data_IF_015245790864
#
_entry.id   IF_015245790864
#
_cell.length_a   1.000
_cell.length_b   1.000
_cell.length_c   1.000
_cell.angle_alpha   90.00
_cell.angle_beta   90.00
_cell.angle_gamma   90.00
#
_symmetry.space_group_name_H-M   'P 1'
#
loop_
_entity.id
_entity.type
_entity.pdbx_description
1 polymer ?
2 water ?
#
# COMPACT_ATOMS: atom_id res chain seq x y z
N UNK A 3 4.37 11.99 -3.23
CA UNK A 3 4.78 10.71 -3.82
C UNK A 3 3.61 10.01 -4.49
N UNK A 4 3.85 9.47 -5.68
CA UNK A 4 2.81 8.73 -6.39
C UNK A 4 2.44 7.48 -5.62
N UNK A 5 1.15 7.37 -5.28
CA UNK A 5 0.64 6.19 -4.60
C UNK A 5 0.30 5.10 -5.61
N UNK A 6 0.23 3.87 -5.12
CA UNK A 6 0.16 2.71 -5.99
C UNK A 6 -0.76 1.67 -5.38
N UNK A 7 -1.06 0.65 -6.17
CA UNK A 7 -1.67 -0.56 -5.66
C UNK A 7 -1.24 -1.71 -6.56
N UNK A 8 -1.36 -2.94 -6.06
CA UNK A 8 -0.89 -4.15 -6.73
C UNK A 8 -2.11 -4.96 -7.18
N UNK A 9 -2.10 -5.38 -8.44
CA UNK A 9 -3.24 -6.05 -9.03
C UNK A 9 -2.76 -7.17 -9.96
N UNK A 10 -3.64 -8.15 -10.17
CA UNK A 10 -3.41 -9.26 -11.10
C UNK A 10 -2.15 -10.06 -10.72
N UNK A 11 -2.08 -10.45 -9.44
CA UNK A 11 -0.93 -11.15 -8.89
C UNK A 11 -1.06 -12.64 -9.21
N UNK A 12 -0.12 -13.16 -10.01
CA UNK A 12 -0.07 -14.59 -10.31
C UNK A 12 1.38 -15.07 -10.26
N UNK A 13 1.58 -16.28 -9.78
CA UNK A 13 2.89 -16.90 -9.68
C UNK A 13 3.03 -17.93 -10.79
N UNK A 14 3.96 -17.67 -11.67
CA UNK A 14 4.33 -18.57 -12.73
C UNK A 14 5.76 -19.01 -12.54
N UNK A 15 6.11 -20.07 -13.22
CA UNK A 15 7.44 -20.56 -13.17
C UNK A 15 8.06 -20.12 -14.47
N UNK A 16 9.07 -19.29 -14.37
CA UNK A 16 9.70 -18.73 -15.52
C UNK A 16 11.16 -19.10 -15.49
N UNK A 17 11.70 -19.53 -16.61
CA UNK A 17 13.08 -19.94 -16.71
C UNK A 17 13.50 -20.88 -15.62
N UNK A 18 12.72 -21.94 -15.53
CA UNK A 18 12.89 -23.00 -14.58
C UNK A 18 12.76 -22.65 -13.12
N UNK A 19 12.31 -21.45 -12.80
CA UNK A 19 12.12 -21.10 -11.39
C UNK A 19 10.99 -20.08 -11.27
N UNK A 20 10.62 -19.79 -10.04
CA UNK A 20 9.32 -19.21 -9.72
C UNK A 20 9.41 -17.70 -9.56
N UNK A 21 8.53 -16.98 -10.28
CA UNK A 21 8.46 -15.53 -10.22
C UNK A 21 7.00 -15.12 -10.06
N UNK A 22 6.78 -14.03 -9.35
CA UNK A 22 5.45 -13.44 -9.21
C UNK A 22 5.33 -12.31 -10.23
N UNK A 23 4.35 -12.44 -11.12
CA UNK A 23 4.00 -11.38 -12.06
C UNK A 23 2.80 -10.60 -11.52
N UNK A 24 2.89 -9.28 -11.61
CA UNK A 24 1.83 -8.45 -11.06
C UNK A 24 1.83 -7.12 -11.80
N UNK A 25 0.71 -6.41 -11.68
CA UNK A 25 0.55 -5.09 -12.25
C UNK A 25 0.75 -4.05 -11.16
N UNK A 26 1.63 -3.09 -11.43
CA UNK A 26 1.82 -1.94 -10.55
C UNK A 26 0.94 -0.82 -11.09
N UNK A 27 -0.08 -0.46 -10.33
CA UNK A 27 -1.12 0.45 -10.80
C UNK A 27 -1.00 1.74 -10.02
N UNK A 28 -0.70 2.83 -10.72
CA UNK A 28 -0.73 4.17 -10.15
C UNK A 28 -1.70 5.04 -10.94
N UNK A 29 -1.90 6.27 -10.46
CA UNK A 29 -2.74 7.22 -11.18
C UNK A 29 -2.14 7.60 -12.54
N UNK A 30 -0.92 7.18 -12.84
CA UNK A 30 -0.26 7.52 -14.09
C UNK A 30 -0.12 6.32 -15.04
N UNK A 31 -0.78 5.21 -14.74
CA UNK A 31 -0.75 4.05 -15.62
C UNK A 31 -0.50 2.78 -14.84
N UNK A 32 -0.27 1.70 -15.59
CA UNK A 32 -0.02 0.40 -15.02
C UNK A 32 1.07 -0.31 -15.82
N UNK A 33 1.91 -1.07 -15.12
CA UNK A 33 2.98 -1.84 -15.74
C UNK A 33 3.01 -3.22 -15.13
N UNK A 34 3.34 -4.22 -15.94
CA UNK A 34 3.57 -5.57 -15.45
C UNK A 34 5.01 -5.68 -14.96
N UNK A 35 5.18 -6.18 -13.74
CA UNK A 35 6.49 -6.43 -13.16
C UNK A 35 6.60 -7.91 -12.78
N UNK A 36 7.83 -8.34 -12.53
CA UNK A 36 8.09 -9.73 -12.20
C UNK A 36 9.23 -9.80 -11.21
N UNK A 37 9.07 -10.60 -10.16
CA UNK A 37 10.09 -10.72 -9.14
C UNK A 37 10.16 -12.16 -8.63
N UNK A 38 11.37 -12.57 -8.25
CA UNK A 38 11.58 -13.92 -7.76
C UNK A 38 10.93 -14.12 -6.39
N UNK A 39 10.59 -15.36 -6.09
CA UNK A 39 9.85 -15.72 -4.89
C UNK A 39 10.67 -16.71 -4.07
N UNK A 40 10.69 -16.50 -2.75
CA UNK A 40 11.33 -17.41 -1.81
C UNK A 40 10.27 -18.16 -1.02
N UNK A 41 10.58 -19.40 -0.67
CA UNK A 41 9.66 -20.27 0.07
C UNK A 41 10.37 -20.80 1.31
N UNK A 42 9.57 -21.20 2.30
CA UNK A 42 10.14 -21.86 3.46
C UNK A 42 10.50 -23.30 3.11
N UNK A 43 11.10 -24.01 4.06
CA UNK A 43 11.53 -25.39 3.81
C UNK A 43 10.37 -26.29 3.43
N UNK A 44 9.14 -25.86 3.68
CA UNK A 44 7.96 -26.66 3.39
C UNK A 44 7.35 -26.36 2.03
N UNK A 45 7.97 -25.49 1.24
CA UNK A 45 7.42 -25.13 -0.06
C UNK A 45 6.33 -24.09 -0.04
N UNK A 46 6.10 -23.44 1.09
CA UNK A 46 5.12 -22.38 1.20
C UNK A 46 5.82 -21.03 1.11
N UNK A 47 5.11 -20.05 0.56
CA UNK A 47 5.69 -18.72 0.32
C UNK A 47 6.30 -18.16 1.61
N UNK A 48 7.46 -17.52 1.48
CA UNK A 48 8.12 -16.87 2.60
C UNK A 48 8.33 -15.39 2.35
N UNK A 49 8.91 -15.03 1.21
CA UNK A 49 9.21 -13.63 0.91
C UNK A 49 9.35 -13.46 -0.59
N UNK A 50 9.26 -12.20 -1.02
CA UNK A 50 9.59 -11.80 -2.38
C UNK A 50 10.94 -11.11 -2.34
N UNK A 51 11.86 -11.54 -3.21
CA UNK A 51 13.22 -11.03 -3.15
C UNK A 51 13.26 -9.54 -3.46
N UNK A 52 14.06 -8.81 -2.68
CA UNK A 52 14.18 -7.36 -2.72
C UNK A 52 15.61 -6.93 -3.02
N UNK A 53 16.48 -7.89 -3.28
CA UNK A 53 17.92 -7.66 -3.27
C UNK A 53 18.57 -8.03 -4.59
N UNK A 54 18.71 -9.31 -4.88
CA UNK A 54 18.90 -9.80 -6.24
C UNK A 54 17.60 -9.68 -7.02
N UNK A 55 16.86 -8.61 -6.77
CA UNK A 55 15.50 -8.44 -7.28
C UNK A 55 15.53 -8.12 -8.76
N UNK A 56 14.73 -8.84 -9.53
CA UNK A 56 14.67 -8.62 -10.97
C UNK A 56 14.21 -7.21 -11.30
N UNK A 57 13.36 -6.62 -10.45
CA UNK A 57 12.85 -5.28 -10.74
C UNK A 57 13.96 -4.24 -10.60
N UNK A 58 14.71 -4.30 -9.50
CA UNK A 58 15.76 -3.31 -9.25
C UNK A 58 16.89 -3.41 -10.26
N UNK A 59 17.10 -4.58 -10.86
CA UNK A 59 18.23 -4.78 -11.76
C UNK A 59 17.84 -4.95 -13.22
N UNK A 60 16.54 -5.03 -13.53
CA UNK A 60 16.14 -5.25 -14.91
C UNK A 60 14.87 -4.54 -15.34
N UNK A 61 14.13 -3.92 -14.43
CA UNK A 61 12.84 -3.32 -14.76
C UNK A 61 12.66 -1.99 -14.04
N UNK A 62 13.71 -1.19 -13.96
CA UNK A 62 13.59 0.10 -13.29
C UNK A 62 12.86 1.11 -14.17
N UNK A 63 13.17 1.12 -15.47
CA UNK A 63 12.43 1.99 -16.37
C UNK A 63 10.94 1.64 -16.38
N UNK A 64 10.60 0.36 -16.25
CA UNK A 64 9.20 -0.03 -16.08
C UNK A 64 8.66 0.49 -14.76
N UNK A 65 9.41 0.29 -13.67
CA UNK A 65 8.96 0.74 -12.36
C UNK A 65 8.76 2.25 -12.33
N UNK A 66 9.69 3.00 -12.92
CA UNK A 66 9.63 4.46 -12.89
C UNK A 66 8.60 5.02 -13.86
N UNK A 67 8.16 4.24 -14.83
CA UNK A 67 7.27 4.76 -15.86
C UNK A 67 5.86 5.06 -15.36
N UNK A 68 5.54 4.72 -14.11
CA UNK A 68 4.25 5.04 -13.51
C UNK A 68 4.39 5.98 -12.33
N UNK A 69 5.60 6.36 -11.97
CA UNK A 69 5.82 7.33 -10.91
C UNK A 69 6.08 8.69 -11.52
N UNK A 70 5.69 9.74 -10.79
CA UNK A 70 5.96 11.11 -11.19
C UNK A 70 7.36 11.46 -10.67
N UNK A 71 8.34 11.51 -11.58
CA UNK A 71 9.72 11.70 -11.18
C UNK A 71 10.09 13.17 -10.98
N UNK A 72 9.30 14.10 -11.52
CA UNK A 72 9.48 15.49 -11.11
C UNK A 72 9.18 15.62 -9.62
N UNK A 73 9.89 16.53 -8.97
CA UNK A 73 10.03 16.74 -7.54
C UNK A 73 11.08 15.81 -6.92
N UNK A 74 11.57 14.81 -7.64
CA UNK A 74 12.68 14.03 -7.14
C UNK A 74 13.95 14.86 -7.22
N UNK A 75 14.71 14.97 -6.14
CA UNK A 75 16.06 15.55 -6.24
C UNK A 75 16.88 14.85 -7.31
N UNK A 76 17.58 15.64 -8.12
CA UNK A 76 18.36 15.07 -9.21
C UNK A 76 19.41 14.10 -8.67
N UNK A 77 20.03 14.43 -7.55
CA UNK A 77 21.09 13.57 -7.01
C UNK A 77 20.54 12.35 -6.27
N UNK A 78 19.24 12.22 -6.13
CA UNK A 78 18.73 10.99 -5.54
C UNK A 78 18.35 10.01 -6.63
N UNK A 79 18.75 8.75 -6.53
CA UNK A 79 18.43 7.78 -7.58
C UNK A 79 16.94 7.50 -7.66
N UNK A 80 16.49 7.19 -8.88
CA UNK A 80 15.09 6.88 -9.10
C UNK A 80 14.64 5.69 -8.26
N UNK A 81 15.49 4.66 -8.17
CA UNK A 81 15.11 3.46 -7.42
C UNK A 81 14.93 3.77 -5.93
N UNK A 82 15.63 4.78 -5.43
CA UNK A 82 15.48 5.15 -4.03
C UNK A 82 14.31 6.11 -3.83
N UNK A 83 14.01 6.94 -4.83
CA UNK A 83 12.90 7.88 -4.70
C UNK A 83 11.57 7.14 -4.61
N UNK A 84 11.25 6.36 -5.64
CA UNK A 84 10.00 5.62 -5.64
C UNK A 84 10.00 4.64 -4.46
N UNK A 85 8.79 4.30 -4.01
CA UNK A 85 8.61 3.51 -2.79
C UNK A 85 8.74 2.03 -3.12
N UNK A 86 9.94 1.65 -3.57
CA UNK A 86 10.17 0.28 -3.99
C UNK A 86 10.01 -0.70 -2.84
N UNK A 87 10.55 -0.36 -1.66
CA UNK A 87 10.34 -1.19 -0.49
C UNK A 87 8.86 -1.34 -0.18
N UNK A 88 8.10 -0.24 -0.23
CA UNK A 88 6.65 -0.34 0.01
C UNK A 88 5.98 -1.20 -1.04
N UNK A 89 6.48 -1.17 -2.28
CA UNK A 89 5.89 -1.96 -3.36
C UNK A 89 6.10 -3.45 -3.11
N UNK A 90 7.34 -3.84 -2.80
CA UNK A 90 7.64 -5.23 -2.50
C UNK A 90 6.83 -5.70 -1.30
N UNK A 91 6.71 -4.85 -0.28
CA UNK A 91 5.95 -5.21 0.91
C UNK A 91 4.47 -5.43 0.60
N UNK A 92 3.93 -4.72 -0.39
CA UNK A 92 2.52 -4.89 -0.74
C UNK A 92 2.29 -6.17 -1.53
N UNK A 93 3.24 -6.53 -2.39
CA UNK A 93 3.15 -7.79 -3.15
C UNK A 93 3.22 -8.98 -2.22
N UNK A 94 4.07 -8.89 -1.19
CA UNK A 94 4.14 -9.95 -0.18
C UNK A 94 2.82 -10.09 0.56
N UNK A 95 2.18 -8.97 0.89
CA UNK A 95 0.88 -9.03 1.54
C UNK A 95 -0.14 -9.74 0.65
N UNK A 96 -0.10 -9.51 -0.66
CA UNK A 96 -1.03 -10.17 -1.56
C UNK A 96 -0.77 -11.67 -1.67
N UNK A 97 0.40 -12.13 -1.25
CA UNK A 97 0.80 -13.52 -1.47
C UNK A 97 0.72 -14.39 -0.21
N UNK A 98 0.26 -13.84 0.91
CA UNK A 98 0.12 -14.64 2.12
C UNK A 98 -1.29 -15.16 2.29
N UNK B 2 -12.85 -15.10 4.64
CA UNK B 2 -14.29 -15.13 4.88
C UNK B 2 -15.07 -15.33 3.58
N UNK B 3 -16.40 -15.40 3.70
CA UNK B 3 -17.26 -15.52 2.53
C UNK B 3 -17.52 -14.19 1.84
N UNK B 4 -17.17 -13.07 2.48
CA UNK B 4 -17.50 -11.75 1.98
C UNK B 4 -16.27 -10.93 1.60
N UNK B 5 -15.09 -11.51 1.68
CA UNK B 5 -13.87 -10.77 1.34
C UNK B 5 -13.76 -10.61 -0.17
N UNK B 6 -13.38 -9.41 -0.60
CA UNK B 6 -13.23 -9.10 -2.02
C UNK B 6 -12.18 -8.02 -2.19
N UNK B 7 -11.71 -7.88 -3.43
CA UNK B 7 -10.84 -6.78 -3.81
C UNK B 7 -11.23 -6.28 -5.19
N UNK B 8 -11.03 -4.99 -5.43
CA UNK B 8 -11.35 -4.34 -6.70
C UNK B 8 -10.08 -4.14 -7.49
N UNK B 9 -10.11 -4.49 -8.77
CA UNK B 9 -8.97 -4.34 -9.66
C UNK B 9 -9.44 -3.92 -11.05
N UNK B 10 -8.49 -3.43 -11.84
CA UNK B 10 -8.73 -3.08 -13.26
C UNK B 10 -9.85 -2.05 -13.39
N UNK B 11 -9.81 -1.03 -12.53
CA UNK B 11 -10.79 0.04 -12.56
C UNK B 11 -10.51 0.95 -13.74
N UNK B 12 -11.56 1.31 -14.47
CA UNK B 12 -11.48 2.32 -15.53
C UNK B 12 -12.89 2.79 -15.85
N UNK B 13 -13.01 4.08 -16.12
CA UNK B 13 -14.29 4.68 -16.49
C UNK B 13 -14.34 4.78 -18.01
N UNK B 14 -15.37 4.19 -18.60
CA UNK B 14 -15.58 4.24 -20.04
C UNK B 14 -16.95 4.85 -20.34
N UNK B 15 -17.02 5.59 -21.45
CA UNK B 15 -18.25 6.23 -21.87
C UNK B 15 -18.90 5.40 -22.97
N UNK B 16 -20.19 5.09 -22.79
CA UNK B 16 -20.93 4.25 -23.72
C UNK B 16 -22.29 4.92 -23.93
N UNK B 17 -22.49 5.52 -25.10
CA UNK B 17 -23.69 6.30 -25.42
C UNK B 17 -23.96 7.37 -24.37
N UNK B 18 -23.00 8.30 -24.24
CA UNK B 18 -23.08 9.43 -23.32
C UNK B 18 -23.09 8.98 -21.86
N UNK B 19 -23.20 7.68 -21.62
CA UNK B 19 -23.29 7.13 -20.27
C UNK B 19 -21.88 6.86 -19.75
N UNK B 20 -21.44 7.67 -18.79
CA UNK B 20 -20.20 7.38 -18.10
C UNK B 20 -20.40 6.19 -17.17
N UNK B 21 -19.53 5.20 -17.29
CA UNK B 21 -19.63 3.99 -16.47
C UNK B 21 -18.25 3.59 -16.00
N UNK B 22 -18.17 3.17 -14.75
CA UNK B 22 -16.94 2.58 -14.23
C UNK B 22 -17.02 1.07 -14.43
N UNK B 23 -15.96 0.50 -14.99
CA UNK B 23 -15.81 -0.94 -15.10
C UNK B 23 -14.67 -1.40 -14.21
N UNK B 24 -14.80 -2.59 -13.64
CA UNK B 24 -13.79 -3.06 -12.71
C UNK B 24 -14.00 -4.55 -12.48
N UNK B 25 -12.91 -5.22 -12.10
CA UNK B 25 -12.95 -6.63 -11.76
C UNK B 25 -13.18 -6.75 -10.25
N UNK B 26 -14.24 -7.47 -9.88
CA UNK B 26 -14.47 -7.85 -8.49
C UNK B 26 -13.75 -9.17 -8.25
N UNK B 27 -12.74 -9.15 -7.37
CA UNK B 27 -11.90 -10.31 -7.11
C UNK B 27 -12.17 -10.80 -5.69
N UNK B 28 -12.63 -12.04 -5.57
CA UNK B 28 -12.92 -12.66 -4.28
C UNK B 28 -12.10 -13.94 -4.13
N UNK B 29 -12.46 -14.73 -3.12
CA UNK B 29 -11.81 -16.01 -2.89
C UNK B 29 -12.35 -17.10 -3.81
N UNK B 30 -13.46 -16.86 -4.50
CA UNK B 30 -14.01 -17.83 -5.43
C UNK B 30 -13.67 -17.55 -6.89
N UNK B 31 -13.20 -16.34 -7.20
CA UNK B 31 -12.86 -16.00 -8.57
C UNK B 31 -12.94 -14.49 -8.80
N UNK B 32 -13.20 -14.13 -10.05
CA UNK B 32 -13.25 -12.73 -10.43
C UNK B 32 -14.22 -12.54 -11.59
N UNK B 33 -14.84 -11.35 -11.63
CA UNK B 33 -15.82 -11.03 -12.66
C UNK B 33 -15.85 -9.53 -12.84
N UNK B 34 -16.12 -9.09 -14.06
CA UNK B 34 -16.14 -7.66 -14.37
C UNK B 34 -17.53 -7.07 -14.16
N UNK B 35 -17.61 -6.00 -13.37
CA UNK B 35 -18.85 -5.27 -13.14
C UNK B 35 -18.76 -3.88 -13.75
N UNK B 36 -19.92 -3.25 -13.88
CA UNK B 36 -20.04 -1.93 -14.48
C UNK B 36 -21.14 -1.15 -13.77
N UNK B 37 -20.89 0.13 -13.52
CA UNK B 37 -21.74 0.93 -12.67
C UNK B 37 -21.68 2.38 -13.11
N UNK B 38 -22.80 3.10 -12.89
CA UNK B 38 -22.92 4.48 -13.35
C UNK B 38 -22.10 5.44 -12.48
N UNK B 39 -21.64 6.52 -13.11
CA UNK B 39 -20.72 7.47 -12.49
C UNK B 39 -21.28 8.88 -12.67
N UNK B 40 -21.10 9.73 -11.64
CA UNK B 40 -21.55 11.11 -11.65
C UNK B 40 -20.36 12.07 -11.55
N UNK B 41 -20.53 13.27 -12.12
CA UNK B 41 -19.52 14.31 -12.07
C UNK B 41 -20.14 15.63 -11.65
N UNK B 42 -19.28 16.58 -11.28
CA UNK B 42 -19.72 17.95 -10.99
C UNK B 42 -19.66 18.77 -12.28
N UNK B 43 -19.87 20.09 -12.16
CA UNK B 43 -19.99 20.94 -13.33
C UNK B 43 -18.68 21.02 -14.11
N UNK B 44 -17.54 20.96 -13.42
CA UNK B 44 -16.25 21.03 -14.10
C UNK B 44 -16.00 19.76 -14.90
N UNK B 45 -15.97 18.62 -14.23
CA UNK B 45 -15.74 17.36 -14.90
C UNK B 45 -15.08 16.33 -14.02
N UNK B 46 -14.84 16.68 -12.76
CA UNK B 46 -14.24 15.76 -11.81
C UNK B 46 -15.27 14.75 -11.32
N UNK B 47 -14.78 13.58 -10.91
CA UNK B 47 -15.65 12.52 -10.43
C UNK B 47 -16.36 12.94 -9.15
N UNK B 48 -17.67 12.68 -9.08
CA UNK B 48 -18.47 13.02 -7.92
C UNK B 48 -18.87 11.79 -7.11
N UNK B 49 -19.51 10.81 -7.73
CA UNK B 49 -20.06 9.70 -6.95
C UNK B 49 -20.28 8.52 -7.87
N UNK B 50 -20.46 7.35 -7.24
CA UNK B 50 -20.90 6.14 -7.91
C UNK B 50 -22.37 5.94 -7.57
N UNK B 51 -23.17 5.61 -8.58
CA UNK B 51 -24.58 5.33 -8.36
C UNK B 51 -24.74 4.05 -7.54
N UNK B 52 -25.51 4.13 -6.45
CA UNK B 52 -25.75 2.95 -5.63
C UNK B 52 -27.22 2.65 -5.34
N UNK B 53 -28.15 3.43 -5.90
CA UNK B 53 -29.57 3.15 -5.72
C UNK B 53 -30.25 2.69 -7.00
N UNK B 54 -30.17 3.50 -8.06
CA UNK B 54 -30.55 3.03 -9.39
C UNK B 54 -29.36 2.33 -10.05
N UNK B 55 -28.76 1.42 -9.30
CA UNK B 55 -27.45 0.88 -9.64
C UNK B 55 -27.57 -0.26 -10.64
N UNK B 56 -26.62 -0.31 -11.57
CA UNK B 56 -26.57 -1.41 -12.52
C UNK B 56 -26.14 -2.70 -11.83
N UNK B 57 -25.18 -2.62 -10.92
CA UNK B 57 -24.72 -3.80 -10.18
C UNK B 57 -25.87 -4.42 -9.40
N UNK B 58 -26.63 -3.60 -8.68
CA UNK B 58 -27.64 -4.11 -7.75
C UNK B 58 -28.64 -5.02 -8.46
N UNK B 59 -29.24 -4.53 -9.55
CA UNK B 59 -30.38 -5.20 -10.16
C UNK B 59 -30.04 -5.97 -11.43
N UNK B 60 -29.06 -5.51 -12.21
CA UNK B 60 -28.76 -6.13 -13.50
C UNK B 60 -27.62 -7.12 -13.48
N UNK B 61 -26.83 -7.20 -12.40
CA UNK B 61 -25.70 -8.11 -12.39
C UNK B 61 -25.73 -9.04 -11.19
N UNK B 62 -26.91 -9.60 -10.91
CA UNK B 62 -27.03 -10.56 -9.81
C UNK B 62 -26.26 -11.84 -10.13
N UNK B 63 -26.38 -12.34 -11.36
CA UNK B 63 -25.74 -13.61 -11.72
C UNK B 63 -24.22 -13.50 -11.64
N UNK B 64 -23.67 -12.36 -12.10
CA UNK B 64 -22.24 -12.13 -11.99
C UNK B 64 -21.80 -12.05 -10.54
N UNK B 65 -22.57 -11.37 -9.70
CA UNK B 65 -22.22 -11.26 -8.28
C UNK B 65 -22.25 -12.62 -7.59
N UNK B 66 -23.20 -13.47 -7.97
CA UNK B 66 -23.28 -14.82 -7.42
C UNK B 66 -22.21 -15.74 -7.99
N UNK B 67 -21.47 -15.31 -9.01
CA UNK B 67 -20.37 -16.10 -9.52
C UNK B 67 -19.12 -16.01 -8.66
N UNK B 68 -18.97 -14.93 -7.90
CA UNK B 68 -17.84 -14.76 -6.99
C UNK B 68 -18.26 -14.76 -5.54
N UNK B 69 -19.56 -14.86 -5.26
CA UNK B 69 -20.09 -15.01 -3.91
C UNK B 69 -21.03 -16.20 -3.88
N UNK B 70 -20.95 -16.99 -2.81
CA UNK B 70 -21.89 -18.08 -2.63
C UNK B 70 -23.25 -17.56 -2.17
N UNK B 74 -30.87 -15.51 -2.11
CA UNK B 74 -31.00 -16.81 -2.77
C UNK B 74 -32.27 -16.98 -3.63
N UNK B 75 -33.47 -16.75 -3.06
CA UNK B 75 -34.70 -17.15 -3.77
C UNK B 75 -34.84 -16.47 -5.13
N UNK B 76 -35.64 -17.10 -6.00
CA UNK B 76 -35.75 -16.67 -7.38
C UNK B 76 -36.64 -15.45 -7.57
N UNK B 77 -37.58 -15.20 -6.66
CA UNK B 77 -38.42 -14.01 -6.77
C UNK B 77 -37.76 -12.75 -6.20
N UNK B 78 -36.68 -12.89 -5.44
CA UNK B 78 -35.88 -11.75 -5.00
C UNK B 78 -34.43 -12.19 -4.87
N UNK B 79 -33.70 -12.21 -5.99
CA UNK B 79 -32.33 -12.74 -5.99
C UNK B 79 -31.28 -11.79 -5.42
N UNK B 80 -31.68 -10.72 -4.75
CA UNK B 80 -30.74 -9.74 -4.22
C UNK B 80 -29.74 -10.39 -3.28
N UNK B 81 -28.46 -10.03 -3.44
CA UNK B 81 -27.44 -10.43 -2.50
C UNK B 81 -27.41 -9.43 -1.35
N UNK B 82 -26.43 -9.57 -0.46
CA UNK B 82 -26.47 -8.91 0.83
C UNK B 82 -26.09 -7.44 0.71
N UNK B 83 -26.68 -6.61 1.59
CA UNK B 83 -26.63 -5.17 1.41
C UNK B 83 -25.31 -4.55 1.86
N UNK B 84 -24.79 -4.95 3.03
CA UNK B 84 -23.51 -4.39 3.47
C UNK B 84 -22.40 -4.77 2.49
N UNK B 85 -22.50 -5.95 1.87
CA UNK B 85 -21.55 -6.32 0.83
C UNK B 85 -21.65 -5.37 -0.36
N UNK B 86 -22.86 -5.20 -0.89
CA UNK B 86 -23.06 -4.29 -2.01
C UNK B 86 -22.57 -2.89 -1.68
N UNK B 87 -22.90 -2.39 -0.48
CA UNK B 87 -22.43 -1.07 -0.09
C UNK B 87 -20.90 -1.04 0.01
N UNK B 88 -20.30 -2.12 0.50
CA UNK B 88 -18.84 -2.20 0.56
C UNK B 88 -18.23 -2.12 -0.83
N UNK B 89 -18.82 -2.84 -1.79
CA UNK B 89 -18.30 -2.83 -3.15
C UNK B 89 -18.35 -1.43 -3.73
N UNK B 90 -19.49 -0.74 -3.58
CA UNK B 90 -19.62 0.61 -4.10
C UNK B 90 -18.62 1.54 -3.44
N UNK B 91 -18.37 1.34 -2.15
CA UNK B 91 -17.46 2.22 -1.41
C UNK B 91 -16.03 2.04 -1.89
N UNK B 92 -15.58 0.80 -2.08
CA UNK B 92 -14.23 0.56 -2.58
C UNK B 92 -14.03 1.21 -3.95
N UNK B 93 -14.99 1.05 -4.86
CA UNK B 93 -14.89 1.67 -6.18
C UNK B 93 -14.85 3.19 -6.05
N UNK B 94 -15.66 3.74 -5.13
CA UNK B 94 -15.68 5.18 -4.94
C UNK B 94 -14.33 5.72 -4.47
N UNK B 95 -13.60 4.94 -3.67
CA UNK B 95 -12.31 5.41 -3.17
C UNK B 95 -11.22 5.35 -4.23
N UNK B 96 -11.35 4.42 -5.18
CA UNK B 96 -10.39 4.36 -6.28
C UNK B 96 -10.52 5.55 -7.21
N UNK B 97 -11.75 6.02 -7.43
CA UNK B 97 -12.04 7.04 -8.44
C UNK B 97 -11.83 8.47 -7.94
N UNK B 98 -11.49 8.65 -6.67
CA UNK B 98 -11.31 9.99 -6.12
C UNK B 98 -9.82 10.34 -6.00
N UNK C 4 12.81 19.16 4.91
CA UNK C 4 11.77 18.14 5.01
C UNK C 4 10.92 18.32 6.26
N UNK C 5 9.66 17.92 6.17
CA UNK C 5 8.77 17.76 7.32
C UNK C 5 8.50 16.28 7.52
N UNK C 6 7.89 15.95 8.66
CA UNK C 6 7.65 14.55 8.99
C UNK C 6 6.37 14.43 9.82
N UNK C 7 5.78 13.23 9.77
CA UNK C 7 4.65 12.87 10.60
C UNK C 7 4.87 11.47 11.16
N UNK C 8 4.25 11.19 12.29
CA UNK C 8 4.43 9.93 13.00
C UNK C 8 3.08 9.22 13.08
N UNK C 9 3.09 7.91 12.84
CA UNK C 9 1.90 7.09 12.94
C UNK C 9 2.24 5.75 13.57
N UNK C 10 1.21 5.07 14.03
CA UNK C 10 1.30 3.67 14.47
C UNK C 10 2.17 3.50 15.72
N UNK C 11 2.10 4.46 16.64
CA UNK C 11 2.86 4.36 17.88
C UNK C 11 2.27 3.25 18.75
N UNK C 12 3.13 2.54 19.47
CA UNK C 12 2.71 1.49 20.40
C UNK C 12 3.93 0.98 21.16
N UNK C 13 3.74 0.66 22.44
CA UNK C 13 4.80 0.08 23.24
C UNK C 13 4.77 -1.43 23.07
N UNK C 14 5.95 -2.02 22.92
CA UNK C 14 6.05 -3.47 22.90
C UNK C 14 7.43 -3.87 23.40
N UNK C 15 7.48 -4.98 24.13
CA UNK C 15 8.73 -5.50 24.63
C UNK C 15 9.45 -6.24 23.52
N UNK C 16 10.73 -5.90 23.30
CA UNK C 16 11.56 -6.52 22.28
C UNK C 16 12.91 -6.83 22.94
N UNK C 17 13.17 -8.11 23.21
CA UNK C 17 14.41 -8.55 23.86
C UNK C 17 14.57 -7.86 25.22
N UNK C 18 13.65 -8.20 26.13
CA UNK C 18 13.67 -7.74 27.52
C UNK C 18 13.55 -6.23 27.66
N UNK C 19 13.69 -5.51 26.55
CA UNK C 19 13.74 -4.06 26.57
C UNK C 19 12.37 -3.47 26.30
N UNK C 20 12.03 -2.41 27.03
CA UNK C 20 10.81 -1.66 26.78
C UNK C 20 11.11 -0.65 25.67
N UNK C 21 10.49 -0.84 24.52
CA UNK C 21 10.72 0.03 23.38
C UNK C 21 9.39 0.45 22.79
N UNK C 22 9.43 1.46 21.94
CA UNK C 22 8.26 1.93 21.21
C UNK C 22 8.53 1.77 19.73
N UNK C 23 7.61 1.11 19.03
CA UNK C 23 7.67 0.98 17.59
C UNK C 23 6.67 1.93 16.98
N UNK C 24 7.11 2.67 15.96
CA UNK C 24 6.25 3.61 15.28
C UNK C 24 6.63 3.64 13.81
N UNK C 25 5.96 4.49 13.05
CA UNK C 25 6.26 4.69 11.63
C UNK C 25 6.56 6.16 11.40
N UNK C 26 7.70 6.43 10.77
CA UNK C 26 8.06 7.78 10.35
C UNK C 26 7.57 7.95 8.91
N UNK C 27 6.86 9.05 8.65
CA UNK C 27 6.18 9.25 7.38
C UNK C 27 6.54 10.64 6.86
N UNK C 28 6.86 10.72 5.57
CA UNK C 28 7.33 11.96 4.96
C UNK C 28 6.82 12.01 3.53
N UNK C 29 7.26 13.04 2.79
CA UNK C 29 7.01 13.06 1.35
C UNK C 29 7.71 11.89 0.68
N UNK C 30 8.96 11.63 1.06
CA UNK C 30 9.78 10.58 0.48
C UNK C 30 9.35 9.18 0.85
N UNK C 31 8.28 9.01 1.61
CA UNK C 31 7.84 7.67 1.95
C UNK C 31 7.60 7.42 3.42
N UNK C 32 7.89 6.19 3.85
CA UNK C 32 7.52 5.76 5.19
C UNK C 32 8.43 4.62 5.61
N UNK C 33 8.87 4.65 6.87
CA UNK C 33 9.74 3.62 7.42
C UNK C 33 9.40 3.43 8.88
N UNK C 34 9.68 2.23 9.40
CA UNK C 34 9.41 1.87 10.77
C UNK C 34 10.69 1.97 11.60
N UNK C 35 10.58 2.55 12.79
CA UNK C 35 11.69 2.70 13.71
C UNK C 35 11.30 2.18 15.09
N UNK C 36 12.31 1.93 15.92
CA UNK C 36 12.11 1.44 17.27
C UNK C 36 13.12 2.07 18.21
N UNK C 37 12.67 2.49 19.38
CA UNK C 37 13.50 3.23 20.32
C UNK C 37 13.11 2.85 21.74
N UNK C 38 14.09 2.93 22.65
CA UNK C 38 13.85 2.56 24.03
C UNK C 38 12.95 3.58 24.73
N UNK C 39 12.26 3.11 25.76
CA UNK C 39 11.35 3.93 26.56
C UNK C 39 11.84 3.90 28.01
N UNK C 40 11.84 5.05 28.66
CA UNK C 40 12.15 5.15 30.07
C UNK C 40 10.87 5.44 30.86
N UNK C 41 10.83 4.96 32.09
CA UNK C 41 9.67 5.09 32.93
C UNK C 41 10.06 5.74 34.26
N UNK C 42 9.05 5.98 35.09
CA UNK C 42 9.25 6.52 36.42
C UNK C 42 9.16 5.39 37.44
N UNK C 43 9.23 5.76 38.73
CA UNK C 43 9.27 4.77 39.81
C UNK C 43 7.98 3.96 39.88
N UNK C 44 6.87 4.51 39.39
CA UNK C 44 5.59 3.81 39.37
C UNK C 44 5.36 3.03 38.08
N UNK C 45 6.35 2.97 37.20
CA UNK C 45 6.20 2.24 35.95
C UNK C 45 5.36 2.94 34.90
N UNK C 46 5.10 4.24 35.06
CA UNK C 46 4.41 5.00 34.03
C UNK C 46 5.41 5.66 33.08
N UNK C 47 4.93 6.01 31.90
CA UNK C 47 5.80 6.48 30.83
C UNK C 47 6.49 7.79 31.20
N UNK C 48 7.82 7.79 31.19
CA UNK C 48 8.61 8.99 31.44
C UNK C 48 9.02 9.68 30.14
N UNK C 49 9.77 8.99 29.29
CA UNK C 49 10.32 9.60 28.09
C UNK C 49 10.73 8.52 27.11
N UNK C 50 11.07 8.95 25.90
CA UNK C 50 11.64 8.09 24.88
C UNK C 50 13.13 8.44 24.76
N UNK C 51 13.99 7.41 24.80
CA UNK C 51 15.42 7.65 24.93
C UNK C 51 15.96 8.40 23.72
N UNK C 52 16.66 9.50 23.97
CA UNK C 52 17.25 10.31 22.92
C UNK C 52 18.76 10.17 22.80
N UNK C 53 19.45 9.74 23.87
CA UNK C 53 20.91 9.65 23.85
C UNK C 53 21.41 8.24 23.56
N UNK C 54 21.18 7.30 24.50
CA UNK C 54 21.51 5.91 24.25
C UNK C 54 20.44 5.32 23.35
N UNK C 55 20.40 5.82 22.11
CA UNK C 55 19.27 5.66 21.22
C UNK C 55 19.51 4.50 20.27
N UNK C 56 18.60 3.52 20.30
CA UNK C 56 18.67 2.42 19.34
C UNK C 56 18.66 2.93 17.90
N UNK C 57 17.84 3.95 17.64
CA UNK C 57 17.76 4.51 16.29
C UNK C 57 19.12 5.05 15.86
N UNK C 58 19.81 5.74 16.76
CA UNK C 58 21.10 6.34 16.40
C UNK C 58 22.22 5.31 16.30
N UNK C 59 22.09 4.16 16.96
CA UNK C 59 23.11 3.13 16.87
C UNK C 59 22.89 2.19 15.69
N UNK C 60 21.64 1.90 15.34
CA UNK C 60 21.35 0.79 14.42
C UNK C 60 20.41 1.11 13.27
N UNK C 61 19.59 2.16 13.34
CA UNK C 61 18.64 2.45 12.28
C UNK C 61 18.93 3.79 11.62
N UNK C 62 20.20 4.11 11.41
CA UNK C 62 20.56 5.37 10.76
C UNK C 62 20.14 5.36 9.31
N UNK C 63 20.40 4.24 8.60
CA UNK C 63 20.01 4.16 7.20
C UNK C 63 18.49 4.22 7.05
N UNK C 64 17.76 3.56 7.94
CA UNK C 64 16.30 3.55 7.84
C UNK C 64 15.72 4.94 8.04
N UNK C 65 16.18 5.65 9.07
CA UNK C 65 15.66 6.99 9.33
C UNK C 65 16.00 7.94 8.18
N UNK C 66 17.17 7.78 7.58
CA UNK C 66 17.59 8.65 6.49
C UNK C 66 16.92 8.29 5.17
N UNK C 67 16.49 7.03 5.01
CA UNK C 67 15.87 6.57 3.77
C UNK C 67 14.57 7.30 3.45
N UNK C 68 14.04 8.08 4.38
CA UNK C 68 12.83 8.87 4.14
C UNK C 68 13.15 10.36 4.18
N UNK C 69 14.40 10.74 3.98
CA UNK C 69 14.78 12.15 3.93
C UNK C 69 15.64 12.42 2.71
N UNK C 70 15.56 13.64 2.22
CA UNK C 70 16.44 14.11 1.15
C UNK C 70 17.67 14.73 1.80
N UNK C 71 18.78 13.99 1.79
CA UNK C 71 20.05 14.47 2.31
C UNK C 71 21.07 14.57 1.19
N UNK C 72 20.65 15.11 0.05
CA UNK C 72 21.56 15.35 -1.07
C UNK C 72 22.42 16.57 -0.79
N UNK C 73 22.77 16.77 0.48
CA UNK C 73 23.71 17.79 0.92
C UNK C 73 24.50 17.21 2.09
N UNK C 74 25.82 17.18 1.95
CA UNK C 74 26.79 16.71 2.94
C UNK C 74 26.77 15.19 3.10
N UNK C 75 26.99 14.40 2.04
CA UNK C 75 27.05 12.95 2.22
C UNK C 75 28.37 12.52 2.84
N UNK C 76 28.28 11.58 3.77
CA UNK C 76 29.47 11.03 4.43
C UNK C 76 29.11 9.77 5.21
N UNK C 80 24.32 10.15 8.28
CA UNK C 80 24.27 11.36 9.09
C UNK C 80 22.85 11.62 9.57
N UNK C 81 22.70 11.94 10.86
CA UNK C 81 21.41 12.18 11.49
C UNK C 81 21.42 13.57 12.10
N UNK C 82 20.59 14.46 11.57
CA UNK C 82 20.45 15.80 12.11
C UNK C 82 19.82 15.74 13.50
N UNK C 83 20.56 16.16 14.52
CA UNK C 83 20.10 15.96 15.89
C UNK C 83 18.86 16.81 16.20
N UNK C 84 18.72 17.98 15.57
CA UNK C 84 17.52 18.77 15.75
C UNK C 84 16.30 18.00 15.24
N UNK C 85 16.40 17.46 14.02
CA UNK C 85 15.29 16.70 13.46
C UNK C 85 15.01 15.45 14.29
N UNK C 86 16.07 14.77 14.74
CA UNK C 86 15.86 13.56 15.54
C UNK C 86 15.18 13.91 16.87
N UNK C 87 15.52 15.05 17.46
CA UNK C 87 14.83 15.48 18.68
C UNK C 87 13.36 15.76 18.40
N UNK C 88 13.07 16.44 17.30
CA UNK C 88 11.68 16.68 16.93
C UNK C 88 10.92 15.37 16.73
N UNK C 89 11.57 14.38 16.14
CA UNK C 89 10.93 13.08 15.94
C UNK C 89 10.66 12.43 17.29
N UNK C 90 11.66 12.44 18.19
CA UNK C 90 11.48 11.84 19.51
C UNK C 90 10.38 12.56 20.28
N UNK C 91 10.39 13.90 20.25
CA UNK C 91 9.34 14.65 20.92
C UNK C 91 7.98 14.36 20.30
N UNK C 92 7.89 14.36 18.96
CA UNK C 92 6.63 14.04 18.30
C UNK C 92 6.18 12.62 18.64
N UNK C 93 7.12 11.69 18.83
CA UNK C 93 6.77 10.39 19.37
C UNK C 93 6.21 10.55 20.77
N UNK C 94 7.02 11.13 21.68
CA UNK C 94 6.63 11.28 23.08
C UNK C 94 5.23 11.85 23.23
N UNK C 95 4.88 12.84 22.41
CA UNK C 95 3.59 13.50 22.53
C UNK C 95 2.41 12.56 22.27
N UNK C 96 2.61 11.50 21.47
CA UNK C 96 1.57 10.51 21.23
C UNK C 96 1.62 9.36 22.22
N UNK C 97 2.08 9.62 23.43
CA UNK C 97 2.20 8.60 24.47
C UNK C 97 1.73 9.07 25.82
N UNK C 98 1.34 10.33 25.97
CA UNK C 98 0.97 10.91 27.25
C UNK C 98 -0.51 11.20 27.29
#
# INVERSE_FOLDING_TARGET
>A
GSMTTFRIENVRIETINDFDMVKFDLVTDLGRVELAEHVNYDSEGDFKSVEYTDSNIRYNMVDELCSVFDLTDKPSLMPAIDYVTFAEIIEAVEEMLEA
>B
GSMTTFRIENVRIETINDFDMVKFDLVTDLGRVELAEHVNYDSEGDFKSVEYTDSNIRYNMVDELCSVFDLTDKPSLMPAIDYVTFAEIIEAVEEMLEA
>C
GSMTTFRIENVRIETINDFDMVKFDLVTDLGRVELAEHVNYDSEGDFKSVEYTDSNIRYNMVDELCSVFDLTDKPSLMPAIDYVTFAEIIEAVEEMLEA
#
